data_IF_802461218740
#
_entry.id   IF_802461218740
#
_cell.length_a   1.000
_cell.length_b   1.000
_cell.length_c   1.000
_cell.angle_alpha   90.00
_cell.angle_beta   90.00
_cell.angle_gamma   90.00
#
_symmetry.space_group_name_H-M   'P 1'
#
loop_
_entity.id
_entity.type
_entity.pdbx_description
1 polymer ?
#
# COMPACT_ATOMS: atom_id res chain seq x y z
N UNK A 1 -6.43 -42.92 -46.02
CA UNK A 1 -6.44 -41.67 -46.93
C UNK A 1 -7.56 -41.15 -45.82
N UNK A 2 -6.96 -40.40 -45.39
CA UNK A 2 -6.01 -39.23 -44.67
C UNK A 2 -7.19 -37.93 -45.35
N UNK A 3 -6.81 -36.44 -43.97
CA UNK A 3 -6.61 -35.00 -44.17
C UNK A 3 -8.48 -35.00 -43.78
N UNK A 4 -8.48 -33.57 -43.20
CA UNK A 4 -7.14 -32.82 -42.30
C UNK A 4 -8.36 -32.23 -41.21
N UNK A 5 -8.26 -32.28 -40.24
CA UNK A 5 -8.24 -31.32 -39.23
C UNK A 5 -7.71 -29.80 -39.13
N UNK A 6 -8.02 -28.81 -38.66
CA UNK A 6 -7.08 -27.90 -38.41
C UNK A 6 -7.46 -26.62 -37.37
N UNK A 7 -6.92 -27.13 -36.47
CA UNK A 7 -7.03 -26.23 -35.34
C UNK A 7 -6.67 -24.75 -35.86
N UNK A 8 -6.74 -23.68 -35.59
CA UNK A 8 -6.51 -22.77 -35.41
C UNK A 8 -6.37 -22.16 -34.25
N UNK A 9 -5.12 -22.14 -33.89
CA UNK A 9 -4.31 -21.27 -32.79
C UNK A 9 -4.13 -19.98 -32.79
N UNK A 10 -5.36 -19.00 -32.49
CA UNK A 10 -5.25 -17.12 -32.41
C UNK A 10 -4.43 -17.09 -30.92
N UNK A 11 -2.99 -17.43 -30.59
CA UNK A 11 -2.42 -16.32 -29.42
C UNK A 11 -2.69 -14.94 -29.81
N UNK A 12 -3.59 -14.50 -28.56
CA UNK A 12 -3.52 -13.26 -28.37
C UNK A 12 -2.76 -12.56 -27.13
N UNK A 13 -1.94 -11.51 -27.16
CA UNK A 13 -0.73 -11.10 -26.58
C UNK A 13 -1.00 -10.17 -25.26
N UNK A 14 -1.44 -10.62 -24.26
CA UNK A 14 -1.79 -9.65 -23.02
C UNK A 14 -1.03 -9.92 -22.00
N UNK A 15 -0.56 -10.96 -21.71
CA UNK A 15 0.85 -11.81 -20.37
C UNK A 15 2.03 -11.38 -20.74
N UNK A 16 2.97 -10.08 -21.52
CA UNK A 16 4.08 -9.73 -21.38
C UNK A 16 4.60 -8.54 -21.06
N UNK A 17 4.09 -7.48 -20.58
CA UNK A 17 4.31 -6.26 -20.36
C UNK A 17 4.33 -5.54 -19.09
N UNK A 18 4.27 -6.49 -17.98
CA UNK A 18 4.91 -6.30 -16.57
C UNK A 18 6.56 -6.78 -16.09
N UNK A 19 6.50 -7.61 -17.07
CA UNK A 19 7.89 -8.38 -16.97
C UNK A 19 8.90 -8.08 -17.01
N UNK A 20 9.56 -6.89 -18.23
CA UNK A 20 10.14 -6.88 -19.39
C UNK A 20 11.19 -5.57 -18.39
N UNK A 21 10.84 -4.86 -17.22
CA UNK A 21 11.23 -3.62 -16.68
C UNK A 21 12.34 -4.05 -15.50
N UNK A 22 12.87 -5.18 -15.45
CA UNK A 22 13.66 -5.22 -13.97
C UNK A 22 15.36 -6.12 -15.24
N UNK A 23 15.16 -5.99 -15.74
CA UNK A 23 16.21 -6.53 -17.29
C UNK A 23 16.99 -4.93 -17.64
N UNK A 24 16.77 -3.72 -17.66
CA UNK A 24 17.45 -2.77 -18.11
C UNK A 24 18.08 -2.16 -17.21
N UNK A 25 19.21 -2.75 -16.52
CA UNK A 25 19.66 -1.54 -15.52
C UNK A 25 21.14 -2.43 -15.41
N UNK A 26 21.76 -2.30 -16.63
CA UNK A 26 23.31 -2.11 -16.69
C UNK A 26 23.91 -2.05 -17.92
N UNK A 27 24.53 -0.85 -18.68
CA UNK A 27 25.35 -0.65 -19.77
C UNK A 27 26.13 0.53 -19.97
N UNK A 28 26.34 2.00 -18.98
CA UNK A 28 27.22 2.80 -19.54
C UNK A 28 28.62 2.42 -18.55
N UNK A 29 29.42 2.05 -18.83
CA UNK A 29 30.68 2.28 -18.36
C UNK A 29 31.84 1.19 -19.43
N UNK A 30 33.03 1.62 -20.50
CA UNK A 30 33.57 2.60 -20.54
C UNK A 30 34.80 1.76 -20.97
N UNK A 31 34.96 2.04 -22.19
CA UNK A 31 36.43 1.46 -22.79
C UNK A 31 37.73 1.77 -21.93
N UNK A 32 38.41 0.80 -22.12
CA UNK A 32 39.86 1.22 -21.19
C UNK A 32 40.34 1.42 -22.62
N UNK A 33 41.42 2.88 -22.10
CA UNK A 33 42.53 2.61 -23.19
C UNK A 33 43.81 2.48 -22.00
N UNK A 34 44.61 1.54 -22.25
CA UNK A 34 45.68 0.94 -21.55
C UNK A 34 47.03 2.11 -22.07
N UNK A 35 47.22 2.36 -20.37
CA UNK A 35 48.83 3.23 -20.28
C UNK A 35 49.64 2.28 -19.45
N UNK A 36 50.76 2.12 -19.88
CA UNK A 36 52.00 1.45 -18.78
C UNK A 36 52.48 3.17 -18.16
N UNK A 37 53.37 2.70 -16.76
CA UNK A 37 54.66 3.22 -16.35
C UNK A 37 54.35 2.41 -15.06
N UNK A 38 56.22 2.27 -14.95
CA UNK A 38 56.68 1.77 -13.88
C UNK A 38 56.70 2.40 -12.79
N UNK A 39 57.37 2.09 -11.81
CA UNK A 39 57.65 2.92 -10.00
C UNK A 39 58.73 3.99 -9.83
N UNK A 40 58.80 4.50 -8.90
CA UNK A 40 59.89 5.21 -8.10
C UNK A 40 59.09 5.28 -6.49
N UNK A 41 60.10 4.99 -5.66
CA UNK A 41 60.22 5.05 -4.41
C UNK A 41 60.70 6.18 -3.80
N UNK A 42 60.34 7.05 -2.75
CA UNK A 42 60.91 7.75 -1.56
C UNK A 42 60.19 7.67 -0.10
N UNK A 43 61.21 6.94 0.36
CA UNK A 43 61.46 7.37 1.83
C UNK A 43 60.21 8.33 2.68
N UNK A 44 59.80 7.25 4.21
CA UNK A 44 60.36 8.28 5.49
C UNK A 44 59.35 9.52 6.14
N UNK A 45 58.37 8.73 6.69
CA UNK A 45 58.72 9.22 8.04
C UNK A 45 57.87 8.45 9.47
N UNK A 46 58.72 8.02 10.41
CA UNK A 46 57.85 7.20 11.12
C UNK A 46 57.17 7.62 12.49
N UNK A 47 56.03 7.25 13.17
CA UNK A 47 56.46 7.15 14.33
C UNK A 47 56.16 5.75 15.18
N UNK A 48 56.55 5.45 16.48
CA UNK A 48 57.14 3.95 16.85
C UNK A 48 56.55 3.88 18.43
N UNK A 49 55.86 2.94 18.77
CA UNK A 49 55.60 2.51 19.96
C UNK A 49 54.01 2.70 20.74
N UNK A 50 53.62 1.82 21.23
CA UNK A 50 53.92 0.69 22.25
C UNK A 50 52.51 0.18 22.53
N UNK A 51 53.29 -1.46 22.32
CA UNK A 51 52.32 -2.51 22.99
C UNK A 51 52.19 -2.38 24.59
N UNK A 52 50.93 -3.06 24.87
CA UNK A 52 50.30 -3.43 26.26
C UNK A 52 49.95 -4.63 26.09
N UNK A 53 50.23 -5.59 26.50
CA UNK A 53 49.61 -6.92 26.51
C UNK A 53 48.98 -7.13 27.89
N UNK A 54 47.81 -8.14 27.44
CA UNK A 54 46.77 -8.99 28.56
C UNK A 54 45.87 -9.74 28.59
N UNK A 55 46.37 -10.85 28.69
CA UNK A 55 45.47 -12.10 28.17
C UNK A 55 43.95 -11.88 28.92
N UNK A 56 43.27 -11.99 28.39
CA UNK A 56 42.16 -13.01 29.12
C UNK A 56 40.96 -13.65 28.30
N UNK A 57 41.23 -15.14 28.02
CA UNK A 57 40.09 -15.64 27.92
C UNK A 57 38.87 -15.70 28.82
N UNK A 58 37.59 -15.88 27.86
CA UNK A 58 36.02 -16.12 28.67
C UNK A 58 35.16 -16.53 27.74
N UNK A 59 34.97 -17.87 27.98
CA UNK A 59 34.02 -18.67 27.34
C UNK A 59 32.29 -18.35 28.01
N UNK A 60 31.56 -19.14 26.92
CA UNK A 60 30.13 -19.38 27.18
C UNK A 60 29.90 -19.19 28.31
N UNK A 61 28.59 -18.00 29.06
CA UNK A 61 27.90 -18.87 29.73
C UNK A 61 26.33 -18.25 30.03
N UNK A 62 25.61 -18.85 29.11
CA UNK A 62 24.11 -18.69 29.33
C UNK A 62 22.90 -18.79 30.27
N UNK A 63 22.00 -18.15 30.17
CA UNK A 63 20.93 -18.11 31.67
C UNK A 63 19.87 -17.67 30.90
N UNK A 64 18.72 -18.11 31.48
CA UNK A 64 17.30 -18.58 30.82
C UNK A 64 16.27 -17.30 31.43
N UNK A 65 14.95 -17.28 30.53
CA UNK A 65 13.86 -16.09 31.02
C UNK A 65 12.71 -17.15 31.00
N UNK A 66 12.46 -17.26 32.64
CA UNK A 66 10.76 -18.22 32.72
C UNK A 66 10.38 -16.50 32.63
N UNK A 67 8.44 -16.79 31.64
CA UNK A 67 7.50 -17.15 32.09
C UNK A 67 6.70 -16.35 33.26
N UNK A 68 5.54 -16.01 32.91
CA UNK A 68 4.05 -15.52 33.50
C UNK A 68 3.95 -14.39 34.62
N UNK A 69 3.19 -13.78 34.51
CA UNK A 69 1.47 -14.03 33.95
C UNK A 69 0.94 -12.44 34.66
N UNK A 70 0.02 -11.80 33.67
CA UNK A 70 -1.34 -10.82 34.84
C UNK A 70 -1.56 -10.61 36.02
N UNK A 71 -1.88 -9.66 36.11
CA UNK A 71 -3.06 -9.00 36.62
C UNK A 71 -3.71 -7.45 36.65
N UNK A 72 -4.35 -7.34 36.97
CA UNK A 72 -5.56 -6.01 36.53
C UNK A 72 -5.90 -5.43 37.95
N UNK A 73 -5.46 -3.49 37.34
CA UNK A 73 -6.93 -2.65 38.27
C UNK A 73 -6.50 -1.09 38.93
N UNK A 74 -6.89 0.00 38.45
CA UNK A 74 -7.46 0.73 39.02
C UNK A 74 -6.41 1.49 39.75
N UNK A 75 -5.99 2.95 38.83
CA UNK A 75 -6.17 4.46 39.35
C UNK A 75 -5.89 5.03 40.89
N UNK A 76 -6.38 6.34 41.44
CA UNK A 76 -5.11 7.63 41.20
C UNK A 76 -5.10 8.22 42.28
N UNK A 77 -3.89 9.41 42.52
CA UNK A 77 -4.45 10.78 42.98
C UNK A 77 -2.89 10.87 43.70
N UNK A 78 -1.89 12.02 43.29
CA UNK A 78 -2.33 13.09 43.50
C UNK A 78 -1.37 14.32 44.45
N UNK A 79 -0.93 14.97 44.19
CA UNK A 79 -0.03 15.84 45.61
C UNK A 79 1.44 15.99 45.96
N UNK A 80 2.50 16.04 45.62
CA UNK A 80 2.45 17.56 46.91
C UNK A 80 3.52 18.46 46.39
N UNK A 81 3.42 19.81 46.47
CA UNK A 81 4.04 20.97 45.93
C UNK A 81 4.62 21.31 47.44
N UNK A 82 5.84 22.02 47.59
CA UNK A 82 6.34 22.92 48.27
C UNK A 82 6.50 23.84 47.22
N UNK A 83 6.60 25.13 48.23
CA UNK A 83 7.28 26.86 47.84
C UNK A 83 7.59 27.43 49.12
N UNK A 84 8.88 27.66 49.13
CA UNK A 84 9.09 29.09 49.71
C UNK A 84 9.75 30.02 48.90
N UNK A 85 9.35 31.17 49.16
CA UNK A 85 9.24 32.74 49.27
C UNK A 85 10.59 33.61 49.70
N UNK A 86 10.90 34.30 48.54
CA UNK A 86 11.55 35.49 49.20
C UNK A 86 11.22 36.47 48.98
N UNK A 87 10.81 37.82 49.73
CA UNK A 87 10.37 38.97 49.80
C UNK A 87 11.31 40.09 49.19
N UNK A 88 10.59 41.19 48.75
CA UNK A 88 11.61 42.72 48.19
C UNK A 88 11.63 43.74 48.68
N UNK A 89 12.35 44.71 48.59
CA UNK A 89 12.31 46.48 48.95
C UNK A 89 12.14 47.18 47.84
N UNK A 90 11.54 48.59 48.49
CA UNK A 90 10.82 49.60 47.47
C UNK A 90 11.22 50.51 46.46
N UNK A 91 10.28 51.15 46.19
CA UNK A 91 10.61 52.49 44.81
C UNK A 91 11.49 53.88 45.21
N UNK A 92 11.34 54.56 44.06
CA UNK A 92 11.44 55.96 44.48
C UNK A 92 12.16 56.88 43.89
N UNK A 93 11.54 57.52 42.35
CA UNK A 93 11.49 58.75 41.74
C UNK A 93 12.92 59.40 41.59
N UNK A 94 12.98 59.93 40.11
CA UNK A 94 13.99 61.38 40.16
C UNK A 94 14.05 61.15 38.38
N UNK A 95 14.20 62.21 37.62
CA UNK A 95 14.34 62.23 36.17
C UNK A 95 15.34 63.18 35.81
N UNK A 96 15.74 63.38 34.38
CA UNK A 96 15.09 64.44 33.48
C UNK A 96 15.45 63.66 32.11
N UNK A 97 14.28 64.92 31.36
CA UNK A 97 14.06 64.39 30.20
C UNK A 97 15.16 64.81 29.35
N UNK A 98 14.84 63.97 28.05
CA UNK A 98 15.83 64.60 26.93
C UNK A 98 14.30 64.94 25.58
N UNK A 99 14.37 65.52 25.26
CA UNK A 99 13.76 65.93 23.87
C UNK A 99 14.42 65.75 23.01
N UNK A 100 13.40 64.33 22.26
CA UNK A 100 13.41 64.27 20.77
C UNK A 100 12.73 64.40 20.19
N UNK A 101 12.89 65.09 18.94
CA UNK A 101 11.35 65.70 17.85
C UNK A 101 10.80 64.87 17.14
N UNK A 102 9.65 64.16 17.73
CA UNK A 102 9.17 63.17 16.77
C UNK A 102 8.88 64.46 15.57
N UNK A 103 9.38 63.96 14.14
CA UNK A 103 8.56 64.72 12.69
C UNK A 103 9.74 63.71 11.78
N UNK A 104 9.50 62.39 11.19
CA UNK A 104 9.86 61.55 10.35
C UNK A 104 9.42 59.95 10.29
N UNK A 105 9.35 59.19 11.12
CA UNK A 105 8.70 57.79 11.45
C UNK A 105 7.25 57.38 11.53
N UNK A 106 6.62 58.18 11.31
CA UNK A 106 5.23 57.98 11.05
C UNK A 106 4.41 57.73 9.70
N UNK A 107 4.99 57.67 8.70
CA UNK A 107 4.76 57.72 7.05
C UNK A 107 5.15 56.42 6.89
N UNK A 108 6.01 55.96 7.16
CA UNK A 108 6.72 54.36 6.81
C UNK A 108 5.73 53.43 7.39
N UNK A 109 5.08 53.64 9.37
CA UNK A 109 4.56 52.85 9.69
C UNK A 109 3.23 53.02 9.15
N UNK A 110 2.83 53.84 8.48
CA UNK A 110 1.40 53.55 8.06
C UNK A 110 1.39 52.72 6.71
N UNK A 111 2.57 53.47 6.49
CA UNK A 111 2.32 52.50 4.85
C UNK A 111 2.89 50.91 4.30
N UNK A 112 3.82 50.57 5.51
CA UNK A 112 3.62 49.20 6.22
C UNK A 112 2.76 48.40 6.70
N UNK A 113 2.15 49.08 7.62
CA UNK A 113 0.60 48.47 8.10
C UNK A 113 -0.34 48.47 7.15
N UNK A 114 -0.57 49.76 5.87
CA UNK A 114 -1.55 49.27 5.04
C UNK A 114 -1.15 48.39 3.62
N UNK A 115 0.18 48.00 3.66
CA UNK A 115 0.92 47.06 2.59
C UNK A 115 0.84 45.59 3.24
N UNK A 116 0.63 45.51 4.65
CA UNK A 116 0.43 43.90 5.69
C UNK A 116 -1.38 43.90 5.53
N UNK A 117 -2.09 45.20 5.49
CA UNK A 117 -3.33 44.63 5.05
C UNK A 117 -4.03 44.38 3.62
N UNK A 118 -3.30 44.27 2.80
CA UNK A 118 -2.94 43.80 1.73
C UNK A 118 -3.09 42.51 0.68
N UNK A 119 -1.89 42.20 1.89
CA UNK A 119 -2.11 40.38 2.23
C UNK A 119 -3.22 39.73 2.38
N UNK A 120 -4.08 39.70 1.63
CA UNK A 120 -5.57 38.54 1.66
C UNK A 120 -4.45 37.25 1.67
N UNK A 121 -4.49 36.38 2.72
CA UNK A 121 -4.49 34.82 2.15
C UNK A 121 -4.97 34.65 0.89
N UNK A 122 -3.94 33.57 0.24
CA UNK A 122 -5.01 33.86 -0.79
C UNK A 122 -5.27 32.08 -0.31
N UNK A 123 -6.72 31.95 0.72
CA UNK A 123 -7.52 30.72 1.07
C UNK A 123 -7.60 29.89 0.04
N UNK A 124 -7.08 28.62 -0.35
CA UNK A 124 -7.39 27.69 -1.14
C UNK A 124 -8.88 27.59 -1.06
N UNK A 125 -9.42 27.72 -1.82
CA UNK A 125 -11.15 27.70 -1.35
C UNK A 125 -11.08 26.45 -1.68
N UNK A 126 -11.93 25.80 -0.28
CA UNK A 126 -12.21 24.46 -0.67
C UNK A 126 -13.85 24.50 -0.13
N UNK A 127 -14.44 24.42 -1.05
CA UNK A 127 -15.75 23.71 -0.96
C UNK A 127 -16.50 22.45 -0.44
N UNK A 128 -17.17 22.46 0.72
CA UNK A 128 -17.80 21.20 0.48
C UNK A 128 -19.14 20.97 0.79
N UNK A 129 -19.67 20.25 -0.58
CA UNK A 129 -20.11 20.14 -1.22
C UNK A 129 -21.33 18.75 -0.50
N UNK A 130 -22.09 19.11 0.40
CA UNK A 130 -23.35 18.26 1.12
C UNK A 130 -24.49 17.73 0.18
N UNK A 131 -24.35 16.25 0.58
CA UNK A 131 -25.08 15.56 0.25
C UNK A 131 -26.23 14.81 1.00
N UNK A 132 -27.16 13.77 0.46
CA UNK A 132 -28.19 13.86 1.25
C UNK A 132 -27.84 12.41 2.21
N UNK A 133 -26.68 11.89 2.68
CA UNK A 133 -26.48 11.27 3.38
C UNK A 133 -25.87 11.96 4.66
N UNK A 134 -25.59 10.92 5.75
CA UNK A 134 -25.24 11.26 7.13
C UNK A 134 -23.76 11.14 7.19
N UNK A 135 -23.31 9.84 6.58
CA UNK A 135 -21.94 9.45 6.45
C UNK A 135 -22.13 8.67 5.26
N UNK A 136 -20.09 9.28 5.55
CA UNK A 136 -19.78 8.26 3.48
C UNK A 136 -19.25 7.02 3.89
N UNK A 137 -20.24 5.92 3.63
CA UNK A 137 -19.89 4.39 3.89
C UNK A 137 -20.55 3.74 2.81
N UNK A 138 -19.54 2.97 2.59
CA UNK A 138 -19.92 1.62 2.11
C UNK A 138 -19.88 0.25 2.99
N UNK A 139 -21.09 -0.58 3.16
CA UNK A 139 -21.57 -1.30 3.89
C UNK A 139 -21.87 -2.53 3.64
N UNK A 140 -21.43 -3.54 4.39
CA UNK A 140 -21.93 -4.89 3.70
C UNK A 140 -23.08 -5.13 4.85
N UNK A 141 -24.31 -5.37 4.15
CA UNK A 141 -25.85 -5.41 4.45
C UNK A 141 -25.53 -6.52 5.33
N UNK A 142 -25.42 -7.74 4.16
CA UNK A 142 -25.97 -9.43 4.06
C UNK A 142 -25.03 -10.01 3.75
N UNK A 143 -24.91 -11.48 3.98
CA UNK A 143 -24.09 -12.22 2.96
C UNK A 143 -25.06 -13.25 2.87
N UNK A 144 -25.91 -13.71 1.79
CA UNK A 144 -27.00 -14.46 1.78
C UNK A 144 -26.34 -15.65 0.35
N UNK A 145 -25.64 -16.72 1.04
CA UNK A 145 -25.42 -17.81 0.81
C UNK A 145 -24.22 -17.87 -0.63
N UNK A 146 -24.17 -17.63 -1.74
CA UNK A 146 -23.35 -17.16 -2.74
C UNK A 146 -23.85 -15.58 -3.11
N UNK A 147 -23.95 -14.96 -2.62
CA UNK A 147 -24.11 -13.25 -2.70
C UNK A 147 -23.77 -12.27 -1.60
N UNK A 148 -23.59 -11.30 -1.76
CA UNK A 148 -23.02 -10.06 -1.12
C UNK A 148 -23.86 -9.00 -1.15
N UNK A 149 -24.59 -8.28 -0.55
CA UNK A 149 -25.43 -7.04 -0.55
C UNK A 149 -24.60 -5.77 -0.08
N UNK A 150 -24.84 -5.01 0.10
CA UNK A 150 -23.93 -3.54 -0.30
C UNK A 150 -24.93 -2.46 -0.15
N UNK A 151 -24.37 -1.57 0.93
CA UNK A 151 -25.19 0.18 0.77
C UNK A 151 -23.93 0.90 1.04
N UNK A 152 -24.23 1.92 -0.01
CA UNK A 152 -23.14 2.59 -0.16
C UNK A 152 -24.42 3.83 0.31
N UNK A 153 -23.67 4.63 0.89
CA UNK A 153 -24.13 6.41 1.35
C UNK A 153 -23.16 7.11 1.42
N UNK A 154 -23.46 8.50 0.91
CA UNK A 154 -22.28 9.59 0.42
C UNK A 154 -23.33 10.92 1.41
N UNK A 155 -22.60 11.08 2.56
CA UNK A 155 -22.38 12.45 2.85
C UNK A 155 -21.90 13.91 2.06
N UNK A 156 -20.98 13.64 1.40
CA UNK A 156 -20.41 14.79 1.17
C UNK A 156 -18.95 14.63 0.09
N UNK A 157 -18.68 15.68 -0.96
CA UNK A 157 -17.45 15.69 -1.73
C UNK A 157 -16.71 17.13 -1.08
N UNK A 158 -15.20 16.89 -1.31
CA UNK A 158 -14.79 17.77 -0.90
C UNK A 158 -14.18 18.50 -2.28
N UNK A 159 -14.58 19.54 -3.07
CA UNK A 159 -13.97 20.38 -3.66
C UNK A 159 -12.67 21.24 -3.37
N UNK A 160 -11.52 21.76 -3.96
CA UNK A 160 -10.74 22.36 -3.83
C UNK A 160 -9.83 23.02 -5.31
N UNK A 161 -9.75 24.36 -5.82
CA UNK A 161 -8.95 24.65 -6.77
C UNK A 161 -7.98 24.57 -6.64
N UNK A 162 -7.53 23.85 -7.65
CA UNK A 162 -5.40 23.76 -7.40
C UNK A 162 -5.30 24.75 -9.21
N UNK A 163 -4.39 24.97 -8.83
CA UNK A 163 -3.18 25.98 -9.79
C UNK A 163 -2.00 24.89 -10.54
N UNK A 164 -2.44 24.74 -11.58
CA UNK A 164 -1.37 23.91 -12.16
C UNK A 164 -1.20 24.40 -13.55
N UNK A 165 0.90 23.62 -14.33
CA UNK A 165 1.32 24.43 -15.70
C UNK A 165 0.08 24.63 -16.81
N UNK A 166 -1.11 23.75 -16.94
CA UNK A 166 -1.95 24.08 -17.54
C UNK A 166 -3.28 24.69 -17.43
N UNK A 167 -3.09 25.61 -16.27
CA UNK A 167 -4.87 26.33 -15.85
C UNK A 167 -4.93 26.35 -14.23
N UNK A 168 -5.69 26.27 -14.09
CA UNK A 168 -7.00 25.73 -12.72
C UNK A 168 -7.62 24.70 -12.95
N UNK A 169 -7.71 24.26 -11.89
CA UNK A 169 -8.67 22.83 -12.09
C UNK A 169 -9.36 23.16 -10.39
N UNK A 170 -10.55 22.21 -10.57
CA UNK A 170 -11.19 21.55 -9.46
C UNK A 170 -10.82 20.20 -9.10
N UNK A 171 -9.96 20.21 -8.02
CA UNK A 171 -10.06 19.07 -7.79
C UNK A 171 -11.05 18.24 -6.96
N UNK A 172 -11.22 17.34 -6.82
CA UNK A 172 -12.43 16.37 -6.38
C UNK A 172 -12.25 15.35 -5.48
N UNK A 173 -12.20 15.08 -4.40
CA UNK A 173 -12.27 14.36 -3.07
C UNK A 173 -13.03 13.82 -2.30
N UNK A 174 -13.05 12.29 -2.05
CA UNK A 174 -14.23 11.84 -1.51
C UNK A 174 -13.41 11.22 -0.23
N UNK A 175 -13.24 11.63 0.93
CA UNK A 175 -12.26 11.31 2.14
C UNK A 175 -12.40 9.94 2.61
N UNK A 176 -11.01 9.40 2.43
CA UNK A 176 -11.14 7.76 2.76
C UNK A 176 -11.26 7.35 1.50
N UNK A 177 -11.21 8.04 0.36
CA UNK A 177 -11.62 7.11 -0.82
C UNK A 177 -10.22 7.24 -2.04
N UNK A 178 -10.25 6.37 -3.05
CA UNK A 178 -9.30 6.94 -4.68
C UNK A 178 -10.13 7.34 -5.39
N UNK A 179 -9.33 7.83 -6.70
CA UNK A 179 -9.31 8.57 -7.88
C UNK A 179 -9.17 7.83 -8.91
N UNK A 180 -10.27 7.68 -10.07
CA UNK A 180 -9.99 7.21 -11.27
C UNK A 180 -8.45 7.58 -11.83
N UNK A 181 -7.88 6.80 -12.50
CA UNK A 181 -6.51 6.62 -12.71
C UNK A 181 -6.20 6.49 -14.49
N UNK A 182 -6.98 7.03 -15.21
CA UNK A 182 -7.23 7.15 -16.42
C UNK A 182 -6.66 8.41 -17.04
N UNK A 183 -5.44 8.41 -17.66
CA UNK A 183 -4.48 9.34 -17.49
C UNK A 183 -4.96 10.17 -18.33
N UNK A 184 -4.75 11.50 -17.94
CA UNK A 184 -5.38 12.94 -18.44
C UNK A 184 -7.18 12.98 -18.69
N UNK A 185 -7.77 12.04 -18.19
CA UNK A 185 -8.95 12.31 -18.16
C UNK A 185 -9.44 12.75 -16.72
N UNK A 186 -10.62 13.23 -16.30
CA UNK A 186 -10.87 13.99 -15.14
C UNK A 186 -10.94 12.71 -13.87
N UNK A 187 -9.84 13.35 -12.96
CA UNK A 187 -9.78 11.95 -11.75
C UNK A 187 -11.59 12.10 -10.80
N UNK A 188 -12.07 11.40 -11.15
CA UNK A 188 -13.38 11.11 -10.24
C UNK A 188 -13.11 10.53 -9.16
N UNK A 189 -13.72 10.53 -7.88
CA UNK A 189 -13.30 9.90 -6.97
C UNK A 189 -14.41 8.38 -7.04
N UNK A 190 -13.87 7.27 -6.58
CA UNK A 190 -13.95 5.95 -6.65
C UNK A 190 -13.79 4.72 -5.10
N UNK A 191 -14.98 4.20 -4.69
CA UNK A 191 -14.26 3.45 -3.47
C UNK A 191 -14.23 1.69 -4.22
N UNK A 192 -13.05 1.53 -3.68
CA UNK A 192 -12.39 -0.07 -3.64
C UNK A 192 -12.49 -0.83 -2.25
N UNK A 193 -12.75 -1.91 -2.36
CA UNK A 193 -13.19 -2.62 -1.16
C UNK A 193 -12.50 -4.01 -1.72
N UNK A 194 -12.12 -5.09 -1.15
CA UNK A 194 -11.19 -6.39 -1.57
C UNK A 194 -12.89 -7.20 -0.54
N UNK A 195 -12.86 -8.21 -1.76
CA UNK A 195 -13.48 -9.06 -1.38
C UNK A 195 -13.33 -10.82 -1.99
N UNK A 196 -13.99 -11.35 -0.85
CA UNK A 196 -13.32 -13.12 -1.67
C UNK A 196 -14.31 -13.04 -2.60
N UNK A 197 -13.60 -14.03 -3.88
CA UNK A 197 -14.49 -14.54 -4.64
C UNK A 197 -14.46 -16.21 -4.70
N UNK A 198 -15.54 -16.98 -4.78
CA UNK A 198 -15.65 -17.54 -5.01
C UNK A 198 -15.17 -18.81 -6.02
N UNK A 199 -14.19 -19.77 -5.48
CA UNK A 199 -13.54 -20.52 -6.43
C UNK A 199 -14.00 -20.97 -7.91
N UNK A 200 -13.82 -20.69 -9.18
CA UNK A 200 -14.44 -20.69 -10.40
C UNK A 200 -16.08 -20.40 -10.67
N UNK A 201 -16.16 -19.53 -9.81
CA UNK A 201 -17.21 -18.32 -10.04
C UNK A 201 -17.50 -16.97 -10.75
N UNK A 202 -17.60 -17.19 -11.42
CA UNK A 202 -18.53 -15.64 -12.23
C UNK A 202 -19.02 -13.97 -11.02
N UNK A 203 -18.67 -13.45 -10.88
CA UNK A 203 -18.99 -12.37 -10.30
C UNK A 203 -20.21 -11.83 -11.10
N UNK A 204 -21.52 -11.09 -10.96
CA UNK A 204 -22.15 -10.27 -11.26
C UNK A 204 -22.83 -9.33 -10.38
N UNK A 205 -23.34 -8.05 -11.13
CA UNK A 205 -23.99 -6.83 -10.01
C UNK A 205 -25.36 -6.56 -10.71
N UNK A 206 -25.90 -6.73 -9.73
CA UNK A 206 -27.27 -6.26 -9.64
C UNK A 206 -27.16 -4.60 -9.18
N UNK A 207 -28.11 -3.92 -9.48
CA UNK A 207 -27.96 -2.69 -8.93
C UNK A 207 -29.63 -2.88 -8.40
N UNK A 208 -29.88 -2.86 -7.25
CA UNK A 208 -31.18 -2.73 -6.55
C UNK A 208 -32.19 -1.50 -6.29
N UNK A 209 -31.44 -0.72 -5.71
CA UNK A 209 -31.88 1.29 -6.25
C UNK A 209 -30.45 2.01 -6.30
N UNK A 210 -30.80 3.07 -6.48
CA UNK A 210 -29.79 4.18 -7.07
C UNK A 210 -30.98 5.44 -6.94
N UNK A 211 -30.37 6.11 -5.87
CA UNK A 211 -30.52 7.67 -5.31
C UNK A 211 -29.51 8.91 -6.09
N UNK A 212 -29.97 9.83 -7.07
CA UNK A 212 -28.98 10.22 -7.58
C UNK A 212 -28.94 11.76 -7.15
N UNK A 213 -28.01 12.71 -7.54
CA UNK A 213 -28.38 14.50 -7.89
C UNK A 213 -27.83 14.27 -8.68
N UNK A 214 -28.36 15.48 -9.24
CA UNK A 214 -27.31 16.85 -10.09
C UNK A 214 -26.93 17.81 -9.60
N UNK A 215 -25.50 17.92 -9.59
CA UNK A 215 -24.62 19.27 -9.36
C UNK A 215 -24.04 20.21 -9.95
N UNK A 216 -24.75 20.95 -10.54
CA UNK A 216 -24.01 22.44 -11.05
C UNK A 216 -23.00 23.19 -10.17
N UNK A 217 -21.86 22.60 -11.03
CA UNK A 217 -20.31 23.18 -10.28
C UNK A 217 -20.36 24.99 -10.09
N UNK A 218 -20.51 25.42 -11.54
CA UNK A 218 -20.96 26.69 -11.93
C UNK A 218 -21.21 27.58 -10.69
N UNK A 219 -22.44 27.33 -10.35
CA UNK A 219 -23.61 27.57 -9.62
C UNK A 219 -22.78 27.92 -8.19
N UNK A 220 -21.54 27.06 -7.69
CA UNK A 220 -20.49 26.68 -6.82
C UNK A 220 -19.90 27.45 -6.73
N UNK A 221 -19.56 28.02 -7.60
CA UNK A 221 -17.96 28.89 -7.60
C UNK A 221 -17.10 28.17 -8.43
N UNK A 222 -17.42 27.00 -8.58
CA UNK A 222 -16.49 25.57 -8.67
C UNK A 222 -16.74 25.34 -10.40
N UNK A 223 -16.32 27.25 -10.85
CA UNK A 223 -16.14 26.84 -12.82
C UNK A 223 -15.24 26.27 -13.35
N UNK A 224 -14.17 25.76 -12.63
CA UNK A 224 -12.52 25.05 -13.76
C UNK A 224 -12.91 23.83 -13.98
N UNK A 225 -12.12 23.35 -15.23
CA UNK A 225 -12.63 21.48 -15.37
C UNK A 225 -12.05 20.83 -14.33
N UNK A 226 -12.39 19.52 -13.85
CA UNK A 226 -11.64 18.81 -13.34
C UNK A 226 -10.28 18.17 -12.84
N UNK A 227 -9.62 18.10 -12.07
CA UNK A 227 -8.14 17.71 -12.27
C UNK A 227 -7.91 16.48 -12.96
N UNK A 228 -7.29 16.87 -14.09
CA UNK A 228 -7.02 15.27 -14.94
C UNK A 228 -6.09 14.12 -13.84
N UNK A 229 -6.15 12.80 -13.93
CA UNK A 229 -5.31 12.01 -13.48
C UNK A 229 -3.72 12.08 -14.22
N UNK A 230 -2.55 12.27 -13.38
CA UNK A 230 -1.30 12.02 -13.86
C UNK A 230 -0.89 10.63 -13.94
N UNK A 231 -0.31 10.37 -14.76
CA UNK A 231 0.64 8.98 -14.06
C UNK A 231 1.20 8.71 -13.28
N UNK A 232 1.73 7.44 -13.50
CA UNK A 232 2.47 7.08 -11.73
C UNK A 232 3.64 7.50 -12.01
N UNK A 233 4.53 8.27 -11.00
CA UNK A 233 5.82 8.35 -11.19
C UNK A 233 6.99 7.72 -10.92
N UNK A 234 8.16 7.64 -11.29
CA UNK A 234 8.84 6.29 -10.97
C UNK A 234 9.92 7.04 -9.33
N UNK A 235 10.25 6.09 -8.61
CA UNK A 235 10.65 6.90 -7.40
C UNK A 235 11.84 7.68 -7.34
N UNK A 236 12.41 7.27 -8.93
CA UNK A 236 13.78 8.03 -9.11
C UNK A 236 13.36 9.08 -9.89
N UNK A 237 12.26 9.83 -10.34
CA UNK A 237 12.06 10.47 -11.06
C UNK A 237 11.84 12.08 -10.31
N UNK A 238 12.19 12.98 -11.17
CA UNK A 238 12.37 14.06 -10.74
C UNK A 238 11.05 14.65 -11.11
N UNK A 239 9.90 14.90 -10.21
CA UNK A 239 8.59 15.41 -10.40
C UNK A 239 8.36 16.47 -11.41
N UNK A 240 9.21 17.45 -11.09
CA UNK A 240 9.47 19.26 -11.85
C UNK A 240 9.69 18.60 -13.55
N UNK A 241 10.25 17.58 -13.88
CA UNK A 241 10.19 17.29 -14.78
C UNK A 241 9.41 16.92 -15.86
N UNK A 242 8.56 16.02 -14.90
CA UNK A 242 7.27 15.63 -15.78
C UNK A 242 6.55 16.17 -16.37
N UNK A 243 5.97 16.36 -17.69
CA UNK A 243 4.67 17.29 -18.76
C UNK A 243 3.58 16.51 -17.68
N UNK A 244 2.88 17.31 -17.71
CA UNK A 244 1.26 17.62 -17.41
C UNK A 244 0.44 17.04 -18.01
N UNK A 245 -0.27 15.54 -17.86
CA UNK A 245 -0.99 15.08 -18.86
C UNK A 245 -2.81 15.34 -18.43
N UNK A 246 -3.16 15.91 -19.93
CA UNK A 246 -4.70 16.47 -20.40
C UNK A 246 -5.35 15.76 -21.58
N UNK A 247 -6.60 15.23 -21.47
CA UNK A 247 -6.31 14.32 -22.52
C UNK A 247 -7.85 15.31 -23.22
N UNK A 248 -7.68 15.82 -24.35
CA UNK A 248 -9.10 16.78 -24.58
C UNK A 248 -10.68 16.31 -25.16
N UNK A 249 -10.10 14.96 -25.69
CA UNK A 249 -11.13 14.35 -25.80
C UNK A 249 -12.22 13.41 -24.61
N UNK A 250 -11.45 13.44 -23.63
CA UNK A 250 -12.05 12.93 -22.30
C UNK A 250 -13.01 14.22 -21.95
N UNK A 251 -12.51 15.49 -22.19
CA UNK A 251 -13.12 16.95 -21.73
C UNK A 251 -14.40 17.55 -22.49
N UNK A 252 -14.33 16.52 -23.63
CA UNK A 252 -15.14 16.94 -24.50
C UNK A 252 -16.94 15.94 -24.31
N UNK A 253 -16.40 14.51 -23.26
CA UNK A 253 -17.20 12.97 -23.57
C UNK A 253 -18.46 14.01 -23.13
N UNK A 254 -19.56 13.09 -22.95
CA UNK A 254 -20.98 13.39 -21.98
C UNK A 254 -21.48 12.16 -21.98
N UNK A 255 -21.39 11.61 -20.78
CA UNK A 255 -20.22 11.63 -19.78
C UNK A 255 -19.12 10.96 -19.56
N UNK A 256 -18.24 11.92 -19.05
CA UNK A 256 -16.89 11.24 -18.25
C UNK A 256 -17.46 10.09 -17.02
N UNK A 257 -17.80 9.25 -17.13
CA UNK A 257 -18.32 7.82 -16.14
C UNK A 257 -17.37 6.40 -16.28
N UNK A 258 -17.37 5.76 -15.30
CA UNK A 258 -17.03 4.36 -15.30
C UNK A 258 -18.81 3.32 -14.69
N UNK A 259 -18.72 2.02 -14.96
CA UNK A 259 -19.84 1.22 -14.38
C UNK A 259 -19.67 1.90 -12.78
N UNK A 260 -21.01 2.20 -12.56
CA UNK A 260 -21.39 2.33 -11.40
C UNK A 260 -20.76 1.68 -10.08
N UNK A 261 -20.93 0.16 -10.18
CA UNK A 261 -20.24 -0.94 -9.79
C UNK A 261 -19.72 -2.16 -10.47
N UNK A 262 -18.58 -2.36 -10.10
CA UNK A 262 -18.02 -3.51 -11.25
C UNK A 262 -16.74 -4.65 -10.01
N UNK A 263 -16.92 -5.26 -10.56
CA UNK A 263 -16.04 -6.20 -9.62
C UNK A 263 -14.82 -6.81 -11.00
N UNK A 264 -13.64 -6.42 -10.25
CA UNK A 264 -12.51 -7.21 -10.95
C UNK A 264 -11.71 -8.25 -10.22
N UNK A 265 -11.36 -9.12 -11.06
CA UNK A 265 -10.35 -10.23 -10.43
C UNK A 265 -9.26 -10.34 -10.32
N UNK A 266 -8.31 -9.89 -8.73
CA UNK A 266 -7.08 -9.47 -8.84
C UNK A 266 -6.33 -10.61 -8.53
N UNK A 267 -6.96 -11.96 -8.83
CA UNK A 267 -6.18 -13.27 -8.56
C UNK A 267 -6.41 -14.21 -7.76
N UNK A 268 -4.89 -14.66 -7.12
CA UNK A 268 -5.46 -15.81 -6.03
C UNK A 268 -4.29 -15.62 -5.25
N UNK A 269 -4.29 -15.45 -3.74
CA UNK A 269 -4.19 -15.38 -2.78
C UNK A 269 -4.04 -16.42 -1.57
N UNK A 270 -3.17 -17.66 -2.05
CA UNK A 270 -3.18 -18.73 -1.60
C UNK A 270 -4.45 -19.71 -2.13
N UNK A 271 -5.26 -19.52 -0.89
CA UNK A 271 -6.06 -20.74 -0.35
C UNK A 271 -7.88 -19.32 -0.86
N UNK A 272 -7.45 -18.21 -0.99
CA UNK A 272 -8.69 -17.39 -1.07
C UNK A 272 -8.12 -16.60 -2.75
N UNK A 273 -9.36 -16.54 -3.38
CA UNK A 273 -9.71 -15.47 -4.76
C UNK A 273 -9.45 -14.13 -4.34
N UNK A 274 -8.99 -13.48 -4.72
CA UNK A 274 -9.36 -12.26 -3.98
C UNK A 274 -9.91 -11.15 -5.50
N UNK A 275 -10.86 -10.59 -5.34
CA UNK A 275 -12.08 -9.56 -6.11
C UNK A 275 -11.67 -8.18 -5.13
N UNK A 276 -11.60 -7.44 -6.26
CA UNK A 276 -11.92 -5.65 -5.91
C UNK A 276 -13.06 -5.26 -6.60
N UNK A 277 -13.90 -5.09 -5.50
CA UNK A 277 -15.52 -3.93 -5.87
C UNK A 277 -15.15 -2.85 -5.69
N UNK A 278 -15.02 -2.49 -6.97
CA UNK A 278 -14.96 -1.21 -7.45
C UNK A 278 -16.47 -0.07 -7.89
N UNK A 279 -16.52 0.52 -7.26
CA UNK A 279 -18.11 1.79 -6.95
C UNK A 279 -17.93 3.12 -7.32
N UNK A 280 -18.28 3.59 -8.26
CA UNK A 280 -17.62 4.90 -8.99
C UNK A 280 -19.30 5.81 -9.02
N UNK A 281 -19.52 6.23 -7.80
CA UNK A 281 -20.49 6.98 -7.73
C UNK A 281 -20.77 8.54 -8.13
N UNK A 282 -19.66 8.92 -8.90
CA UNK A 282 -19.37 10.13 -9.56
C UNK A 282 -19.40 10.29 -11.00
N UNK A 283 -19.99 10.67 -11.82
CA UNK A 283 -20.42 10.72 -13.01
C UNK A 283 -19.81 12.35 -13.34
N UNK A 284 -19.06 12.85 -14.40
CA UNK A 284 -18.95 14.15 -14.63
C UNK A 284 -19.32 14.71 -16.25
N UNK A 285 -19.77 15.50 -16.65
CA UNK A 285 -20.21 16.36 -17.78
C UNK A 285 -19.45 17.51 -17.99
N UNK A 286 -18.09 17.18 -18.51
CA UNK A 286 -17.07 18.69 -18.62
C UNK A 286 -17.78 20.00 -19.05
N UNK A 287 -18.28 19.60 -20.39
CA UNK A 287 -18.93 21.06 -21.41
C UNK A 287 -20.18 21.54 -20.47
N UNK A 288 -21.32 21.22 -19.89
CA UNK A 288 -22.24 21.44 -18.82
C UNK A 288 -21.80 21.76 -17.33
N UNK A 289 -20.31 21.32 -17.27
CA UNK A 289 -19.57 21.89 -15.84
C UNK A 289 -20.81 21.02 -14.99
N UNK A 290 -21.23 20.02 -15.20
CA UNK A 290 -21.88 19.41 -13.97
C UNK A 290 -21.87 17.96 -13.57
N UNK A 291 -21.83 17.70 -12.09
CA UNK A 291 -21.79 16.54 -11.58
C UNK A 291 -23.51 15.44 -11.62
N UNK A 292 -23.14 14.43 -11.82
CA UNK A 292 -24.30 13.68 -11.59
C UNK A 292 -23.73 12.79 -10.26
N UNK A 293 -24.34 12.39 -8.84
CA UNK A 293 -23.53 11.82 -8.02
C UNK A 293 -24.91 11.28 -7.20
N UNK A 294 -24.24 9.53 -7.30
CA UNK A 294 -25.45 8.44 -6.81
C UNK A 294 -24.92 8.82 -5.07
N UNK A 295 -25.80 9.72 -4.42
CA UNK A 295 -25.82 9.43 -2.99
C UNK A 295 -26.11 8.37 -2.19
N UNK A 296 -27.02 7.65 -2.90
CA UNK A 296 -27.26 5.98 -2.37
C UNK A 296 -27.33 5.12 -3.18
N UNK A 297 -26.57 3.81 -3.22
CA UNK A 297 -26.83 2.42 -3.94
C UNK A 297 -27.10 1.57 -3.20
N UNK A 298 -27.93 0.68 -3.31
CA UNK A 298 -27.93 -0.50 -3.08
C UNK A 298 -27.75 -1.60 -4.20
N UNK A 299 -26.91 -2.30 -4.14
CA UNK A 299 -26.30 -3.58 -5.10
C UNK A 299 -26.47 -4.82 -4.35
N UNK A 300 -26.11 -5.77 -5.37
CA UNK A 300 -25.90 -7.04 -5.10
C UNK A 300 -25.05 -7.82 -5.55
N UNK A 301 -23.85 -8.66 -5.39
CA UNK A 301 -23.02 -9.36 -6.07
C UNK A 301 -23.29 -10.76 -5.68
N UNK A 302 -23.80 -11.29 -7.01
CA UNK A 302 -24.17 -12.67 -7.06
C UNK A 302 -23.13 -13.16 -7.57
N UNK A 303 -22.29 -14.01 -7.03
CA UNK A 303 -21.34 -15.45 -7.18
C UNK A 303 -21.95 -17.07 -8.24
N UNK A 304 -22.17 -16.79 -9.47
CA UNK A 304 -22.41 -17.96 -10.46
C UNK A 304 -21.58 -19.11 -10.93
N UNK A 305 -21.41 -20.31 -10.48
CA UNK A 305 -20.92 -21.78 -10.95
C UNK A 305 -19.29 -21.58 -10.26
N UNK A 306 -19.63 -21.70 -9.01
CA UNK A 306 -18.62 -21.49 -7.86
C UNK A 306 -18.60 -23.37 -7.98
N UNK A 307 -17.13 -23.80 -7.24
CA UNK A 307 -17.10 -25.16 -7.00
C UNK A 307 -16.74 -25.46 -5.68
N UNK A 308 -17.48 -24.82 -4.49
CA UNK A 308 -17.22 -25.60 -2.83
C UNK A 308 -16.22 -26.45 -2.80
N UNK A 309 -16.31 -28.03 -3.28
CA UNK A 309 -15.77 -28.74 -3.16
C UNK A 309 -14.07 -28.57 -3.50
N UNK A 310 -13.94 -27.59 -4.60
CA UNK A 310 -12.63 -27.77 -4.88
C UNK A 310 -11.85 -26.36 -3.96
N UNK A 311 -12.70 -25.66 -4.02
CA UNK A 311 -12.26 -24.17 -2.61
C UNK A 311 -12.19 -25.26 -1.16
N UNK A 312 -12.62 -25.56 -0.79
CA UNK A 312 -12.20 -26.61 0.37
C UNK A 312 -11.22 -27.40 0.26
N UNK A 313 -10.57 -28.07 -0.51
CA UNK A 313 -9.75 -28.68 -0.69
C UNK A 313 -8.58 -27.51 -0.86
N UNK A 314 -9.01 -26.49 -1.90
CA UNK A 314 -7.55 -25.55 -2.04
C UNK A 314 -6.84 -24.78 -0.46
N UNK A 315 -8.21 -24.77 0.38
CA UNK A 315 -8.02 -23.94 1.57
C UNK A 315 -7.58 -24.75 2.48
N UNK A 316 -7.56 -26.20 2.29
CA UNK A 316 -7.04 -27.00 3.35
C UNK A 316 -6.02 -27.59 2.93
N UNK A 317 -5.53 -27.44 1.51
CA UNK A 317 -4.20 -27.64 0.95
C UNK A 317 -3.28 -26.25 1.70
N UNK A 318 -3.88 -25.06 1.73
CA UNK A 318 -2.92 -23.52 1.55
C UNK A 318 -3.14 -23.13 3.37
N UNK A 319 -3.95 -23.92 4.01
CA UNK A 319 -4.24 -23.56 5.15
C UNK A 319 -2.92 -22.87 5.73
N UNK A 320 -2.86 -21.86 6.65
CA UNK A 320 -2.07 -21.36 7.69
C UNK A 320 -2.96 -20.27 8.40
N UNK A 321 -2.36 -20.43 9.81
CA UNK A 321 -2.65 -19.31 10.94
C UNK A 321 -2.31 -17.85 10.46
N UNK A 322 -1.00 -17.89 10.18
CA UNK A 322 -0.49 -16.67 9.72
C UNK A 322 -1.27 -15.75 8.57
N UNK A 323 -2.13 -16.06 7.28
CA UNK A 323 -2.84 -15.97 6.69
C UNK A 323 -4.39 -15.61 7.22
N UNK A 324 -4.56 -15.87 8.42
CA UNK A 324 -5.72 -15.79 9.32
C UNK A 324 -6.10 -13.89 8.83
N UNK A 325 -5.34 -13.22 9.65
CA UNK A 325 -5.68 -11.86 9.68
C UNK A 325 -5.46 -11.26 8.28
N UNK A 326 -5.12 -11.15 7.06
CA UNK A 326 -5.18 -11.05 5.82
C UNK A 326 -6.62 -11.61 5.09
N UNK A 327 -6.44 -12.69 5.71
CA UNK A 327 -8.52 -13.53 4.95
C UNK A 327 -9.40 -12.62 5.62
N UNK A 328 -9.38 -12.78 7.06
CA UNK A 328 -10.47 -11.88 7.57
C UNK A 328 -9.83 -10.08 7.33
N UNK A 329 -9.60 -9.58 6.62
CA UNK A 329 -9.97 -8.27 6.04
C UNK A 329 -10.33 -8.21 4.50
N UNK A 330 -10.49 -9.49 3.58
CA UNK A 330 -11.79 -10.01 2.64
C UNK A 330 -13.14 -9.88 3.14
N UNK A 331 -13.42 -8.79 2.40
CA UNK A 331 -15.48 -8.61 2.40
C UNK A 331 -15.69 -10.48 2.11
N UNK A 332 -16.90 -10.84 2.81
CA UNK A 332 -17.41 -12.10 1.82
C UNK A 332 -16.08 -13.03 2.26
N UNK A 333 -15.34 -13.08 3.14
CA UNK A 333 -14.46 -14.34 4.01
C UNK A 333 -15.18 -15.43 4.32
N UNK A 334 -14.56 -16.09 3.32
CA UNK A 334 -15.38 -17.81 3.60
C UNK A 334 -14.36 -18.88 4.73
N UNK A 335 -14.41 -18.49 5.83
CA UNK A 335 -14.12 -19.35 6.81
C UNK A 335 -13.70 -20.86 6.04
N UNK A 336 -12.14 -21.58 6.94
CA UNK A 336 -12.24 -23.01 7.23
C UNK A 336 -13.14 -23.26 8.49
N UNK A 337 -13.55 -22.77 9.28
CA UNK A 337 -13.87 -22.96 10.37
C UNK A 337 -15.67 -24.12 10.36
N UNK A 338 -16.08 -24.04 9.38
CA UNK A 338 -17.04 -24.54 9.48
C UNK A 338 -17.59 -25.47 8.84
N UNK A 339 -16.27 -26.66 8.48
CA UNK A 339 -16.39 -28.14 7.84
C UNK A 339 -15.37 -28.94 8.38
N UNK A 340 -13.99 -28.54 9.22
CA UNK A 340 -13.13 -29.29 9.80
C UNK A 340 -12.83 -29.23 10.99
N UNK A 341 -13.41 -29.72 11.95
CA UNK A 341 -13.06 -29.70 13.41
C UNK A 341 -12.14 -30.30 13.80
N UNK A 342 -11.82 -31.59 12.95
CA UNK A 342 -10.89 -32.56 13.89
C UNK A 342 -9.09 -32.05 13.12
N UNK A 343 -9.48 -30.56 12.51
CA UNK A 343 -7.44 -30.09 12.39
C UNK A 343 -7.16 -29.38 13.63
N UNK A 344 -6.95 -30.08 14.63
CA UNK A 344 -6.45 -30.18 15.99
C UNK A 344 -4.65 -29.35 15.28
N UNK A 345 -4.31 -29.38 14.56
CA UNK A 345 -3.02 -29.17 14.37
C UNK A 345 -2.73 -27.81 12.98
N UNK A 346 -2.26 -27.31 13.64
CA UNK A 346 -1.47 -26.15 12.83
C UNK A 346 -0.36 -26.04 12.93
N UNK A 347 -0.39 -26.98 11.70
CA UNK A 347 1.03 -27.57 10.75
C UNK A 347 1.16 -26.05 9.87
N UNK A 348 2.37 -25.62 10.17
CA UNK A 348 3.19 -24.43 9.31
C UNK A 348 4.86 -24.96 8.43
N UNK A 349 4.22 -25.11 6.81
CA UNK A 349 5.61 -25.48 6.86
C UNK A 349 6.62 -24.35 6.51
N UNK A 350 7.81 -24.71 6.69
CA UNK A 350 8.99 -23.75 6.60
C UNK A 350 10.04 -24.29 5.59
N UNK A 351 10.11 -23.42 4.55
CA UNK A 351 10.92 -23.85 3.71
C UNK A 351 12.02 -23.02 3.34
N UNK A 352 13.61 -23.74 3.66
CA UNK A 352 15.15 -23.56 4.13
C UNK A 352 15.63 -23.73 2.41
N UNK A 353 16.19 -22.75 2.20
CA UNK A 353 17.18 -22.76 0.98
C UNK A 353 18.54 -22.51 1.16
N UNK A 354 19.43 -22.88 1.38
CA UNK A 354 20.70 -23.32 1.87
C UNK A 354 22.15 -23.84 0.88
N UNK A 355 23.46 -22.87 0.90
CA UNK A 355 24.52 -23.65 0.27
C UNK A 355 24.84 -25.17 1.15
N UNK A 356 25.73 -25.57 0.82
CA UNK A 356 26.25 -26.82 1.41
C UNK A 356 26.91 -25.96 2.61
N UNK A 357 27.68 -25.08 2.55
CA UNK A 357 28.93 -24.50 3.42
C UNK A 357 27.78 -23.65 4.67
N UNK A 358 26.69 -23.71 4.48
CA UNK A 358 25.43 -22.89 5.64
C UNK A 358 25.13 -23.87 6.50
N UNK A 359 24.79 -25.10 5.60
CA UNK A 359 24.04 -26.24 6.59
C UNK A 359 24.02 -26.94 7.60
N UNK A 360 25.41 -27.35 7.82
CA UNK A 360 25.57 -27.23 8.98
C UNK A 360 25.61 -26.46 10.42
N UNK A 361 25.29 -24.84 10.01
CA UNK A 361 25.10 -23.64 10.98
C UNK A 361 23.57 -23.81 10.55
N UNK A 362 22.73 -24.59 10.22
CA UNK A 362 21.61 -24.30 10.47
C UNK A 362 20.53 -25.11 11.43
N UNK A 363 21.40 -26.48 11.92
CA UNK A 363 20.60 -27.58 12.69
C UNK A 363 20.55 -27.14 14.36
N UNK A 364 20.81 -26.32 14.42
CA UNK A 364 20.64 -25.25 16.20
C UNK A 364 19.09 -24.36 15.84
N UNK A 365 19.10 -23.69 14.55
CA UNK A 365 17.83 -23.30 13.83
C UNK A 365 16.46 -24.00 13.75
N UNK A 366 16.79 -24.94 12.85
CA UNK A 366 16.07 -26.18 12.34
C UNK A 366 15.35 -26.37 13.35
N UNK A 367 16.14 -27.00 14.37
CA UNK A 367 15.74 -27.87 15.77
C UNK A 367 14.69 -26.82 16.45
N UNK A 368 15.16 -25.40 16.90
CA UNK A 368 13.96 -24.91 17.01
C UNK A 368 12.95 -24.29 16.58
N UNK A 369 12.85 -24.56 15.54
CA UNK A 369 11.35 -24.17 14.43
C UNK A 369 10.82 -24.95 14.66
N UNK A 370 11.70 -26.36 14.41
CA UNK A 370 10.80 -28.01 14.57
C UNK A 370 10.15 -27.93 16.08
N UNK A 371 10.67 -27.51 17.02
CA UNK A 371 9.94 -27.42 18.37
C UNK A 371 9.19 -26.22 18.45
N UNK A 372 8.93 -25.13 17.90
CA UNK A 372 7.99 -24.32 17.50
C UNK A 372 6.49 -24.77 16.93
N UNK A 373 6.79 -26.17 16.44
CA UNK A 373 5.76 -26.56 15.82
C UNK A 373 5.76 -26.33 14.28
N UNK A 374 6.77 -26.03 13.66
CA UNK A 374 6.94 -25.63 12.07
C UNK A 374 7.45 -27.41 11.41
N UNK A 375 6.87 -27.43 10.58
CA UNK A 375 7.55 -28.23 9.80
C UNK A 375 8.22 -28.02 8.86
N UNK A 376 9.72 -28.04 9.21
CA UNK A 376 11.20 -27.59 8.56
C UNK A 376 11.89 -28.44 7.06
N UNK A 377 11.36 -28.02 6.08
CA UNK A 377 12.15 -28.64 4.90
C UNK A 377 13.16 -27.59 4.23
N UNK A 378 14.71 -28.37 4.51
CA UNK A 378 15.70 -28.04 4.15
C UNK A 378 16.30 -28.51 2.78
N UNK A 379 16.16 -27.26 2.22
CA UNK A 379 16.96 -27.83 0.42
C UNK A 379 18.58 -27.34 -0.12
N UNK A 380 19.49 -28.01 -0.14
CA UNK A 380 20.84 -27.83 0.02
C UNK A 380 21.28 -27.63 -1.76
N UNK A 381 21.44 -26.67 -1.98
CA UNK A 381 22.12 -26.07 -3.72
C UNK A 381 23.18 -27.13 -3.73
N UNK A 382 22.78 -27.58 -4.63
CA UNK A 382 24.00 -28.53 -5.95
C UNK A 382 23.51 -29.69 -5.17
N UNK A 383 22.36 -30.18 -4.84
CA UNK A 383 22.15 -31.60 -4.84
C UNK A 383 20.95 -31.69 -6.04
N UNK A 384 20.67 -32.66 -6.85
CA UNK A 384 20.36 -33.01 -7.32
C UNK A 384 18.70 -32.92 -7.70
N UNK A 385 18.00 -32.91 -6.12
CA UNK A 385 16.57 -32.01 -6.11
C UNK A 385 16.82 -30.88 -6.63
N UNK A 386 17.49 -29.76 -5.84
CA UNK A 386 17.51 -28.26 -5.69
C UNK A 386 18.50 -27.67 -7.03
N UNK A 387 19.59 -27.95 -7.43
CA UNK A 387 19.94 -27.49 -8.35
C UNK A 387 20.93 -26.48 -7.88
N UNK A 388 21.30 -25.55 -8.57
CA UNK A 388 22.17 -24.21 -8.67
C UNK A 388 21.40 -23.23 -8.90
N UNK A 389 20.54 -23.28 -9.39
CA UNK A 389 20.34 -21.81 -10.49
C UNK A 389 19.00 -21.37 -10.25
N UNK A 390 18.82 -20.49 -10.22
CA UNK A 390 17.62 -19.47 -9.96
C UNK A 390 16.32 -20.15 -10.47
N UNK A 391 16.48 -20.77 -11.96
CA UNK A 391 15.24 -21.53 -12.25
C UNK A 391 15.04 -23.15 -11.76
N UNK A 392 16.43 -24.04 -11.10
CA UNK A 392 16.07 -25.28 -10.34
C UNK A 392 15.15 -25.13 -9.13
N UNK A 393 15.59 -23.68 -8.47
CA UNK A 393 15.55 -23.62 -6.86
C UNK A 393 13.88 -22.70 -7.22
N UNK A 394 13.48 -22.03 -8.25
CA UNK A 394 12.39 -21.89 -8.26
C UNK A 394 11.04 -22.79 -8.83
N UNK A 395 11.76 -23.72 -9.26
CA UNK A 395 10.88 -25.21 -9.70
C UNK A 395 10.95 -25.82 -8.59
N UNK A 396 11.85 -26.26 -7.98
CA UNK A 396 12.04 -26.86 -6.56
C UNK A 396 10.68 -26.81 -5.48
N UNK A 397 11.08 -25.15 -5.15
CA UNK A 397 9.99 -24.22 -4.26
C UNK A 397 8.61 -24.54 -4.60
N UNK A 398 8.40 -24.26 -5.94
CA UNK A 398 7.19 -24.09 -6.78
C UNK A 398 6.44 -25.57 -6.76
N UNK A 399 6.95 -26.76 -6.87
CA UNK A 399 6.86 -28.12 -6.98
C UNK A 399 6.66 -28.23 -5.44
N UNK A 400 6.95 -27.75 -4.23
CA UNK A 400 6.49 -28.24 -2.94
C UNK A 400 5.13 -27.40 -2.40
N UNK A 401 5.18 -26.22 -3.38
CA UNK A 401 4.06 -25.69 -3.47
C UNK A 401 2.74 -26.38 -3.87
N UNK A 402 2.65 -26.79 -4.77
CA UNK A 402 1.73 -27.43 -5.59
C UNK A 402 1.13 -28.98 -5.44
N UNK A 403 2.10 -29.24 -5.00
CA UNK A 403 2.33 -31.13 -4.33
C UNK A 403 1.83 -30.94 -2.83
N UNK A 404 1.28 -29.97 -2.21
CA UNK A 404 0.99 -29.91 -0.92
C UNK A 404 0.17 -30.81 -0.59
N UNK A 405 -0.23 -31.62 0.58
CA UNK A 405 -0.75 -32.49 1.04
C UNK A 405 -1.14 -32.23 2.47
N UNK A 406 -2.88 -32.21 3.20
CA UNK A 406 -3.01 -32.29 4.25
C UNK A 406 -2.09 -32.39 5.69
N UNK A 407 -0.54 -33.23 5.37
CA UNK A 407 0.31 -33.66 6.00
C UNK A 407 1.76 -32.80 6.25
N UNK A 408 1.68 -32.01 4.64
CA UNK A 408 2.98 -31.36 4.53
C UNK A 408 1.50 -30.13 3.28
N UNK A 409 1.30 -28.90 4.53
CA UNK A 409 0.63 -28.00 3.43
C UNK A 409 1.67 -26.85 2.86
N UNK A 410 0.90 -26.18 1.88
CA UNK A 410 1.94 -25.50 0.84
C UNK A 410 3.00 -24.35 1.82
N UNK A 411 4.35 -24.30 1.77
CA UNK A 411 4.99 -23.34 2.84
C UNK A 411 4.24 -22.27 2.68
N UNK A 412 4.46 -21.84 3.65
CA UNK A 412 3.46 -20.35 4.68
C UNK A 412 5.08 -19.70 4.39
N UNK A 413 6.50 -20.08 4.29
CA UNK A 413 7.38 -19.06 4.46
C UNK A 413 8.44 -19.73 3.58
N UNK A 414 9.60 -19.02 2.79
CA UNK A 414 10.76 -19.62 2.62
C UNK A 414 12.11 -18.49 2.86
N UNK A 415 13.14 -19.36 3.70
CA UNK A 415 14.09 -18.53 3.72
C UNK A 415 15.41 -18.64 2.87
N UNK A 416 15.62 -17.99 2.36
CA UNK A 416 17.41 -18.26 1.58
C UNK A 416 18.33 -17.77 2.38
N UNK A 417 19.49 -18.80 2.36
CA UNK A 417 20.01 -18.36 3.24
C UNK A 417 21.47 -18.59 2.59
N UNK A 418 22.36 -17.42 2.04
CA UNK A 418 23.41 -17.54 1.48
C UNK A 418 23.02 -15.79 0.72
N UNK A 419 24.44 -15.48 -0.38
CA UNK A 419 24.44 -14.43 -1.64
C UNK A 419 24.14 -14.76 -2.86
N UNK A 420 23.83 -13.75 -3.48
CA UNK A 420 24.14 -13.71 -4.78
C UNK A 420 25.47 -14.22 -5.31
N UNK A 421 25.63 -15.45 -6.19
CA UNK A 421 26.85 -15.91 -6.51
C UNK A 421 27.78 -14.65 -7.87
N UNK A 422 28.36 -14.09 -7.21
CA UNK A 422 28.76 -12.62 -8.35
C UNK A 422 28.82 -13.14 -9.79
#
# INVERSE_FOLDING_TARGET
MAKRLRQRRSGDPVIRSIWDSWGRYRGIAGAGSAATRQPTGRTGHGYVCQLGGGDRAWGFAAQPARERQDFIHDRPNSCYTDTVGLHPPPGGSGIPRKDMTMTKTVKGLAIGLLLLCLATPIWAATAQIRLGGAETRLELLAREGDALRYRLSLAGLVAERVETPAGAFTRLDLPGYYRSQVVGAPALPMLNRLIELPLGAEARVEILAVAEREIDLAALGLGDPLLPAQPSLAKSADPASQPFRYDPAAYRAEPVARDLVAVVDCGQLRGARVGRLEVSPVSYYPEAKRLRVAESVEFRVDFAGGDPVAEARLKALTASPFFAPVYERLEGARGLHDSYPDRVRDLVTLVIVTPPEFAPYLDAFVDWKTRRGFKTVVGVTGTPEVGTTTASIKAWITNLYNNATPEQPAPSFVIFVGDIAP
#
